data_IF_759559969590
#
_entry.id   IF_759559969590
#
_cell.length_a   1.000
_cell.length_b   1.000
_cell.length_c   1.000
_cell.angle_alpha   90.00
_cell.angle_beta   90.00
_cell.angle_gamma   90.00
#
_symmetry.space_group_name_H-M   'P 1'
#
loop_
_entity.id
_entity.type
_entity.pdbx_description
1 polymer ?
#
# COMPACT_ATOMS: atom_id res chain seq x y z
N UNK A 1 27.00 15.16 19.56
CA UNK A 1 27.52 14.96 18.21
C UNK A 1 28.14 14.06 17.69
N UNK A 2 28.96 13.35 18.58
CA UNK A 2 29.68 11.78 17.80
C UNK A 2 28.82 11.16 18.66
N UNK A 3 27.83 10.89 19.44
CA UNK A 3 26.70 9.62 19.66
C UNK A 3 25.69 10.09 18.59
N UNK A 4 25.75 11.12 18.23
CA UNK A 4 23.81 11.27 16.98
C UNK A 4 24.67 10.82 15.90
N UNK A 5 25.42 10.48 15.69
CA UNK A 5 25.97 10.48 14.27
C UNK A 5 26.41 9.13 14.33
N UNK A 6 26.34 8.55 15.53
CA UNK A 6 26.19 6.72 15.79
C UNK A 6 24.83 6.32 15.88
N UNK A 7 23.68 6.67 15.81
CA UNK A 7 22.53 6.55 16.40
C UNK A 7 21.54 6.00 14.90
N UNK A 8 20.94 5.03 15.12
CA UNK A 8 19.86 4.68 13.86
C UNK A 8 19.36 5.86 13.21
N UNK A 9 18.72 6.98 13.77
CA UNK A 9 18.57 7.86 13.05
C UNK A 9 19.67 8.79 12.55
N UNK A 10 20.71 9.15 12.56
CA UNK A 10 21.41 9.14 11.62
C UNK A 10 22.61 8.16 10.37
N UNK A 11 22.09 7.22 11.19
CA UNK A 11 22.72 6.03 9.66
C UNK A 11 21.79 5.34 8.88
N UNK A 12 20.25 5.53 9.06
CA UNK A 12 19.35 4.53 8.32
C UNK A 12 18.14 5.65 8.14
N UNK A 13 17.89 6.83 8.64
CA UNK A 13 16.39 7.66 8.37
C UNK A 13 16.97 8.44 7.83
N UNK A 14 17.95 9.53 8.15
CA UNK A 14 18.41 10.31 7.10
C UNK A 14 18.88 10.47 5.94
N UNK A 15 19.59 9.19 5.67
CA UNK A 15 20.09 9.22 4.28
C UNK A 15 19.19 8.55 3.58
N UNK A 16 17.86 8.02 3.69
CA UNK A 16 16.53 7.97 2.93
C UNK A 16 15.98 9.27 3.12
N UNK A 17 15.56 9.66 3.65
CA UNK A 17 14.69 10.56 4.70
C UNK A 17 15.28 12.14 3.60
N UNK A 18 16.36 12.30 3.58
CA UNK A 18 17.25 13.71 3.22
C UNK A 18 16.46 13.64 1.32
N UNK A 19 16.92 12.82 0.90
CA UNK A 19 16.56 12.57 -0.59
C UNK A 19 15.30 12.37 -1.13
N UNK A 20 14.28 12.03 0.13
CA UNK A 20 12.89 11.95 -0.26
C UNK A 20 12.50 13.69 -0.04
N UNK A 21 12.79 14.47 1.26
CA UNK A 21 12.51 15.63 1.34
C UNK A 21 12.95 16.62 0.42
N UNK A 22 14.53 16.08 -0.45
CA UNK A 22 14.86 17.14 -1.69
C UNK A 22 13.94 16.99 -2.97
N UNK A 23 13.35 15.62 -2.80
CA UNK A 23 12.35 15.39 -4.04
C UNK A 23 11.00 16.52 -3.79
N UNK A 24 10.61 16.05 -2.72
CA UNK A 24 9.00 17.32 -2.45
C UNK A 24 9.43 18.48 -2.49
N UNK A 25 10.79 18.65 -1.89
CA UNK A 25 11.02 20.26 -2.13
C UNK A 25 11.21 20.68 -3.64
N UNK A 26 11.63 19.91 -4.54
CA UNK A 26 11.60 20.44 -5.55
C UNK A 26 9.97 20.12 -6.51
N UNK A 27 8.84 19.10 -6.05
CA UNK A 27 7.38 19.19 -6.57
C UNK A 27 6.71 19.59 -5.71
N UNK A 28 7.13 20.14 -4.68
CA UNK A 28 6.26 21.43 -3.99
C UNK A 28 5.16 22.33 -4.73
N UNK A 29 6.01 23.14 -6.10
CA UNK A 29 5.26 23.51 -7.09
C UNK A 29 4.72 22.91 -8.62
N UNK A 30 4.86 21.48 -8.48
CA UNK A 30 4.41 20.92 -9.53
C UNK A 30 2.78 20.62 -9.47
N UNK A 31 2.89 20.02 -10.84
CA UNK A 31 0.94 20.02 -11.14
C UNK A 31 0.94 18.68 -10.43
N UNK A 32 -0.18 18.55 -8.91
CA UNK A 32 -0.31 17.35 -8.36
C UNK A 32 -1.20 16.58 -8.93
N UNK A 33 -1.59 16.78 -10.10
CA UNK A 33 -2.74 15.75 -10.50
C UNK A 33 -3.97 15.84 -9.88
N UNK A 34 -4.84 14.51 -9.19
CA UNK A 34 -5.98 14.86 -9.04
C UNK A 34 -5.81 15.47 -7.41
N UNK A 35 -4.45 15.34 -7.17
CA UNK A 35 -4.56 16.15 -5.36
C UNK A 35 -5.24 17.10 -5.17
N UNK A 36 -5.45 18.04 -5.66
CA UNK A 36 -6.02 19.41 -5.99
C UNK A 36 -8.12 19.54 -5.90
N UNK A 37 -8.05 18.19 -6.33
CA UNK A 37 -9.52 17.93 -6.46
C UNK A 37 -9.67 16.86 -4.86
N UNK A 38 -8.60 16.23 -4.58
CA UNK A 38 -8.86 15.74 -2.98
C UNK A 38 -8.94 16.66 -1.76
N UNK A 39 -7.81 17.57 -2.01
CA UNK A 39 -8.07 18.57 -1.01
C UNK A 39 -9.48 19.08 -1.04
N UNK A 40 -9.97 19.68 -2.10
CA UNK A 40 -11.11 20.44 -2.13
C UNK A 40 -12.58 19.20 -1.55
N UNK A 41 -12.47 18.26 -2.02
CA UNK A 41 -13.31 17.30 -0.96
C UNK A 41 -12.87 16.76 0.42
N UNK A 42 -11.86 17.35 0.57
CA UNK A 42 -11.52 16.91 1.80
C UNK A 42 -11.93 18.38 2.72
N UNK A 43 -12.32 19.70 1.80
CA UNK A 43 -12.80 20.86 2.95
C UNK A 43 -13.92 20.55 2.78
N UNK A 44 -14.63 19.89 1.94
CA UNK A 44 -15.82 19.65 1.86
C UNK A 44 -16.35 18.75 3.16
N UNK A 45 -15.47 17.45 3.09
CA UNK A 45 -15.62 17.08 4.68
C UNK A 45 -15.27 17.75 6.06
N UNK A 46 -14.85 18.79 5.64
CA UNK A 46 -14.46 19.37 7.34
C UNK A 46 -14.98 20.31 6.88
N UNK A 47 -16.50 20.36 6.36
CA UNK A 47 -17.53 21.45 6.67
C UNK A 47 -19.02 21.69 6.83
N UNK A 48 -19.86 22.23 7.06
CA UNK A 48 -20.95 21.74 7.46
C UNK A 48 -22.00 20.91 6.27
N UNK A 49 -21.27 20.48 4.80
CA UNK A 49 -21.84 19.93 3.90
C UNK A 49 -21.38 18.33 3.98
N UNK A 50 -20.48 17.95 5.30
CA UNK A 50 -19.56 16.66 5.36
C UNK A 50 -20.38 15.47 4.95
N UNK A 51 -21.70 15.64 4.77
CA UNK A 51 -22.73 13.98 5.00
C UNK A 51 -22.65 13.75 2.86
N UNK A 52 -22.46 15.29 2.37
CA UNK A 52 -22.49 14.90 1.11
C UNK A 52 -21.28 14.76 0.17
N UNK A 53 -20.00 14.88 1.01
CA UNK A 53 -19.23 14.46 0.08
C UNK A 53 -18.47 13.30 -0.42
N UNK A 54 -19.48 12.05 -0.77
CA UNK A 54 -19.44 11.05 -1.31
C UNK A 54 -20.68 11.33 -1.87
N UNK A 55 -21.26 12.20 -2.60
CA UNK A 55 -22.31 12.82 -3.88
C UNK A 55 -21.94 13.02 -5.35
N UNK A 56 -20.46 13.09 -5.12
CA UNK A 56 -19.95 12.69 -6.72
C UNK A 56 -19.06 11.24 -7.26
N UNK A 57 -19.79 10.97 -8.06
CA UNK A 57 -19.50 9.04 -7.86
C UNK A 57 -18.23 9.19 -8.27
N UNK A 58 -17.04 10.01 -8.92
CA UNK A 58 -15.80 10.18 -9.44
C UNK A 58 -15.13 10.08 -8.27
N UNK A 59 -15.39 10.50 -6.80
CA UNK A 59 -14.91 10.15 -5.85
C UNK A 59 -14.63 8.75 -5.00
N UNK A 60 -13.41 8.26 -5.57
CA UNK A 60 -13.03 6.90 -5.32
C UNK A 60 -12.22 6.53 -3.62
N UNK A 61 -11.72 8.20 -3.64
CA UNK A 61 -10.60 8.22 -2.06
C UNK A 61 -11.15 8.22 -0.79
N UNK A 62 -10.95 7.76 0.25
CA UNK A 62 -11.39 7.11 1.41
C UNK A 62 -11.61 8.61 2.50
N UNK A 63 -12.50 8.50 3.20
CA UNK A 63 -12.71 9.71 3.91
C UNK A 63 -11.02 10.18 5.31
N UNK A 64 -9.77 9.24 5.49
CA UNK A 64 -9.17 9.11 5.99
C UNK A 64 -8.21 10.13 5.47
N UNK A 65 -7.83 9.65 3.83
CA UNK A 65 -7.15 10.62 3.02
C UNK A 65 -7.71 11.59 2.94
N UNK A 66 -8.92 12.24 2.43
CA UNK A 66 -9.36 13.35 2.23
C UNK A 66 -9.52 14.38 3.76
N UNK A 67 -9.76 13.64 4.92
CA UNK A 67 -9.96 14.23 5.96
C UNK A 67 -7.95 14.74 6.01
N UNK A 68 -7.54 14.25 5.96
CA UNK A 68 -6.14 14.52 5.85
C UNK A 68 -5.59 15.89 4.98
N UNK A 69 -6.17 15.62 3.69
CA UNK A 69 -5.86 16.63 2.67
C UNK A 69 -6.79 17.90 2.73
N UNK A 70 -8.01 17.57 3.64
CA UNK A 70 -8.85 18.85 3.81
C UNK A 70 -8.24 19.64 5.03
N UNK A 71 -7.47 19.38 6.00
CA UNK A 71 -7.13 19.31 7.14
C UNK A 71 -6.04 20.43 6.75
N UNK A 72 -4.83 19.78 5.61
CA UNK A 72 -2.89 20.32 5.58
C UNK A 72 -3.70 21.41 4.27
N UNK A 73 -4.42 21.40 3.56
CA UNK A 73 -4.72 22.34 2.18
C UNK A 73 -3.62 23.03 1.63
N UNK A 74 -2.63 23.25 2.09
CA UNK A 74 -1.09 23.44 1.06
C UNK A 74 -0.64 22.24 0.96
N UNK A 75 0.02 22.13 -0.59
CA UNK A 75 -0.03 21.23 -1.57
C UNK A 75 1.70 21.10 -1.41
N UNK A 76 2.62 22.17 -0.79
CA UNK A 76 3.55 22.44 -0.59
C UNK A 76 3.86 21.09 0.59
N UNK A 77 2.99 21.29 1.99
CA UNK A 77 2.83 20.68 3.17
C UNK A 77 2.56 18.96 2.75
N UNK A 78 1.87 19.30 1.75
CA UNK A 78 1.45 17.55 1.17
C UNK A 78 2.63 17.06 0.34
N UNK A 79 3.21 17.70 -0.18
CA UNK A 79 4.27 16.71 -0.85
C UNK A 79 5.34 16.34 0.21
N UNK A 80 6.07 17.07 1.42
CA UNK A 80 6.91 16.39 2.18
C UNK A 80 5.72 15.74 2.99
N UNK A 81 4.62 15.84 3.44
CA UNK A 81 3.93 14.68 4.51
C UNK A 81 3.99 13.41 3.45
N UNK A 82 3.65 13.64 2.10
CA UNK A 82 3.20 11.92 0.95
C UNK A 82 4.41 11.19 1.33
N UNK A 83 5.91 12.49 0.66
CA UNK A 83 6.95 11.82 0.28
C UNK A 83 7.78 10.95 1.51
N UNK A 84 8.37 11.92 2.61
CA UNK A 84 8.58 11.72 3.66
C UNK A 84 8.00 10.75 4.10
N UNK A 85 6.04 10.36 4.45
CA UNK A 85 5.76 9.50 4.65
C UNK A 85 5.98 7.70 4.34
N UNK A 86 5.40 7.77 3.06
CA UNK A 86 6.31 6.63 2.36
C UNK A 86 7.35 6.38 2.16
N UNK A 87 8.31 7.33 2.42
CA UNK A 87 9.47 6.91 2.39
C UNK A 87 10.09 5.93 3.98
N UNK A 88 9.14 6.74 4.86
CA UNK A 88 9.11 5.95 6.18
C UNK A 88 8.81 5.15 6.74
N UNK A 89 7.22 5.09 6.20
CA UNK A 89 6.86 3.94 6.31
C UNK A 89 7.22 2.57 6.12
N UNK A 90 7.86 3.08 4.50
CA UNK A 90 8.50 1.48 4.22
C UNK A 90 10.10 1.14 5.16
N UNK A 91 10.68 2.25 5.64
CA UNK A 91 11.71 2.11 6.11
C UNK A 91 10.99 1.52 7.15
N UNK A 92 10.47 1.60 8.00
CA UNK A 92 9.50 1.33 9.10
C UNK A 92 9.07 -0.55 9.22
N UNK A 93 8.67 -0.43 7.76
CA UNK A 93 8.11 -2.08 7.81
C UNK A 93 8.78 -2.80 7.85
N UNK A 94 10.71 -2.68 6.79
CA UNK A 94 11.46 -3.22 6.58
C UNK A 94 11.48 -3.52 8.09
N UNK A 95 12.08 -2.60 8.83
CA UNK A 95 11.87 -2.61 10.15
C UNK A 95 11.45 -3.97 11.19
N UNK A 96 10.07 -3.81 11.00
CA UNK A 96 9.04 -4.58 11.50
C UNK A 96 9.22 -6.52 11.06
N UNK A 97 10.19 -6.17 9.97
CA UNK A 97 10.32 -7.92 9.18
C UNK A 97 11.99 -8.23 9.62
N UNK A 98 12.32 -7.21 10.00
CA UNK A 98 14.19 -7.92 10.64
C UNK A 98 14.99 -7.85 9.89
N UNK A 99 15.00 -6.69 8.79
CA UNK A 99 15.93 -6.53 7.94
C UNK A 99 17.17 -5.87 8.29
N UNK A 100 18.31 -5.98 8.44
CA UNK A 100 19.68 -5.19 8.59
C UNK A 100 19.69 -3.84 8.51
N UNK A 101 20.14 -2.76 8.71
CA UNK A 101 20.17 -1.57 8.70
C UNK A 101 20.63 -1.05 7.13
N UNK A 102 21.91 -2.44 6.64
CA UNK A 102 22.15 -1.94 5.42
C UNK A 102 21.17 -2.63 4.66
N UNK A 103 20.47 -3.69 4.55
CA UNK A 103 19.38 -3.99 3.49
C UNK A 103 18.13 -2.78 3.45
N UNK A 104 17.54 -2.26 4.81
CA UNK A 104 17.16 -1.45 5.04
C UNK A 104 17.12 -0.15 4.17
N UNK A 105 18.33 0.61 4.16
CA UNK A 105 18.84 1.77 3.65
C UNK A 105 19.23 0.99 2.13
N UNK A 106 19.42 0.31 1.99
CA UNK A 106 19.84 -0.04 0.26
C UNK A 106 18.19 0.05 -0.35
N UNK A 107 17.35 -0.27 0.17
CA UNK A 107 16.32 -0.80 -0.30
C UNK A 107 15.20 0.93 -0.33
N UNK A 108 15.39 1.52 0.98
CA UNK A 108 14.90 2.89 1.22
C UNK A 108 15.55 4.04 0.13
N UNK A 109 16.44 3.61 -0.09
CA UNK A 109 17.64 4.69 -1.39
C UNK A 109 16.94 3.94 -2.75
N UNK A 110 16.77 2.97 -2.90
CA UNK A 110 16.11 2.42 -4.46
C UNK A 110 14.71 2.57 -4.28
N UNK A 111 13.70 2.86 -3.54
CA UNK A 111 12.47 3.23 -3.52
C UNK A 111 12.61 4.69 -3.60
N UNK A 112 13.39 5.66 -3.01
CA UNK A 112 13.04 7.24 -3.69
C UNK A 112 13.77 7.22 -4.93
N UNK A 113 14.84 6.73 -5.48
CA UNK A 113 15.38 6.57 -6.78
C UNK A 113 14.91 5.86 -7.96
N UNK A 114 13.77 5.18 -7.31
CA UNK A 114 12.54 4.71 -8.63
C UNK A 114 11.62 5.24 -8.44
N UNK A 115 11.41 6.57 -7.95
CA UNK A 115 9.83 6.70 -8.03
C UNK A 115 9.08 6.47 -7.21
N UNK A 116 8.88 5.91 -5.71
CA UNK A 116 8.00 5.84 -5.06
C UNK A 116 7.25 6.45 -4.56
N UNK A 117 8.52 7.09 -3.64
CA UNK A 117 7.89 8.35 -3.08
C UNK A 117 7.40 9.52 -4.00
N UNK A 118 8.04 10.13 -4.97
CA UNK A 118 7.67 11.53 -5.89
C UNK A 118 6.39 10.85 -6.75
N UNK A 119 5.97 9.80 -7.31
CA UNK A 119 5.20 9.38 -8.23
C UNK A 119 3.88 9.58 -7.31
N UNK A 120 4.07 9.07 -6.07
CA UNK A 120 3.16 9.05 -4.88
C UNK A 120 2.43 10.88 -4.74
N UNK A 121 2.86 11.48 -4.70
CA UNK A 121 3.15 12.94 -4.71
C UNK A 121 1.93 13.50 -6.25
N UNK A 122 3.01 13.40 -6.92
CA UNK A 122 2.91 14.26 -8.30
C UNK A 122 1.53 13.77 -8.97
N UNK A 123 1.30 12.62 -8.62
CA UNK A 123 -0.48 12.07 -9.78
C UNK A 123 -1.57 12.16 -8.55
N UNK A 124 -1.28 12.43 -7.03
CA UNK A 124 -2.37 12.70 -6.19
C UNK A 124 -2.63 11.27 -4.92
N UNK A 125 -2.07 10.05 -6.06
CA UNK A 125 -2.11 8.70 -5.37
C UNK A 125 -1.34 7.99 -4.21
N UNK A 126 -1.12 8.62 -3.36
CA UNK A 126 -0.59 7.94 -2.35
C UNK A 126 -0.31 6.71 -1.91
N UNK A 127 -2.41 6.57 -1.97
CA UNK A 127 -3.08 5.38 -0.51
C UNK A 127 -1.61 3.93 -1.74
N UNK A 128 -2.02 4.24 -3.67
CA UNK A 128 -1.19 3.30 -4.12
C UNK A 128 0.37 2.85 -3.52
N UNK A 129 1.39 3.57 -2.74
CA UNK A 129 2.18 3.10 -2.44
C UNK A 129 1.99 2.64 -0.76
N UNK A 130 1.15 3.10 0.11
CA UNK A 130 0.90 3.40 1.70
C UNK A 130 0.11 2.13 1.94
N UNK A 131 -1.10 1.97 1.26
CA UNK A 131 -1.62 0.57 1.45
C UNK A 131 -1.34 -0.78 1.37
N UNK A 132 -0.44 -0.87 0.45
CA UNK A 132 0.28 -2.54 0.64
C UNK A 132 1.47 -2.56 1.34
N UNK A 133 2.22 -1.71 2.33
CA UNK A 133 2.55 -1.56 3.11
C UNK A 133 2.14 -1.55 4.12
N UNK A 134 0.69 -1.16 4.62
CA UNK A 134 -0.57 -1.65 5.81
C UNK A 134 -0.59 -2.90 5.50
N UNK A 135 -0.77 -3.30 4.60
CA UNK A 135 -0.99 -4.72 4.26
C UNK A 135 -0.20 -5.72 4.71
N UNK A 136 1.30 -5.24 4.44
CA UNK A 136 2.56 -5.83 5.04
C UNK A 136 2.66 -5.84 7.08
N UNK A 137 1.83 -4.83 7.16
CA UNK A 137 2.41 -4.76 8.33
C UNK A 137 1.02 -5.36 9.02
N UNK A 138 -0.32 -5.71 8.29
CA UNK A 138 -1.01 -6.34 9.04
C UNK A 138 -0.83 -7.50 9.08
N UNK A 139 0.08 -7.99 8.02
CA UNK A 139 0.44 -9.38 7.99
C UNK A 139 1.11 -9.58 9.23
N UNK A 140 2.48 -9.02 9.55
CA UNK A 140 3.47 -9.38 10.40
C UNK A 140 2.34 -9.54 11.39
N UNK A 141 1.19 -8.82 12.09
CA UNK A 141 0.92 -8.30 12.87
C UNK A 141 -0.32 -9.91 13.41
N UNK A 142 -0.97 -10.21 12.27
CA UNK A 142 -1.73 -11.48 12.34
C UNK A 142 -0.90 -12.55 12.79
N UNK A 143 0.12 -12.91 11.93
CA UNK A 143 0.92 -13.64 12.45
C UNK A 143 1.41 -13.85 14.10
N UNK A 144 1.69 -12.97 14.31
CA UNK A 144 2.22 -12.26 15.99
C UNK A 144 0.49 -12.99 16.67
N UNK A 145 -0.42 -13.40 16.02
CA UNK A 145 -1.92 -13.60 16.79
C UNK A 145 -2.51 -12.25 17.10
N UNK A 146 -1.73 -10.72 16.67
CA UNK A 146 -2.51 -9.27 16.66
C UNK A 146 -3.55 -9.21 15.87
N UNK A 147 -4.49 -9.80 15.64
CA UNK A 147 -5.69 -10.05 14.79
C UNK A 147 -6.25 -9.01 14.85
N UNK A 148 -7.13 -9.01 15.67
CA UNK A 148 -7.76 -7.37 15.43
C UNK A 148 -6.74 -6.02 15.35
N UNK A 149 -5.55 -5.95 15.99
CA UNK A 149 -5.24 -4.42 15.67
C UNK A 149 -4.44 -5.23 13.99
N UNK A 150 -4.53 -5.80 13.22
CA UNK A 150 -4.24 -6.48 11.77
C UNK A 150 -5.47 -6.33 11.26
N UNK A 151 -6.80 -6.31 11.78
CA UNK A 151 -7.90 -6.74 10.92
C UNK A 151 -8.17 -4.86 10.82
N UNK A 152 -7.88 -3.89 12.10
CA UNK A 152 -8.22 -2.71 12.17
C UNK A 152 -6.71 -2.01 11.14
N UNK A 153 -6.07 -2.37 11.37
CA UNK A 153 -5.00 -1.70 10.15
C UNK A 153 -5.63 -1.48 8.45
N UNK A 154 -5.71 -2.76 8.34
CA UNK A 154 -6.83 -3.16 6.85
C UNK A 154 -7.84 -2.17 6.59
N UNK A 155 -9.07 -1.79 7.72
CA UNK A 155 -9.99 -1.42 7.59
C UNK A 155 -9.59 -0.28 7.41
N UNK A 156 -8.41 0.37 8.15
CA UNK A 156 -8.14 2.05 7.97
C UNK A 156 -7.26 2.24 6.71
N UNK A 157 -6.80 1.27 6.11
CA UNK A 157 -6.16 1.14 4.95
C UNK A 157 -7.29 1.78 4.04
N UNK A 158 -8.61 1.10 3.90
CA UNK A 158 -9.68 1.29 2.90
C UNK A 158 -10.13 2.60 3.33
N UNK A 159 -9.82 3.19 4.35
CA UNK A 159 -9.90 4.43 4.14
C UNK A 159 -9.03 5.74 3.50
N UNK A 160 -8.16 5.05 2.81
CA UNK A 160 -7.22 5.58 2.17
C UNK A 160 -7.99 5.36 0.60
N UNK A 161 -8.29 4.64 0.42
CA UNK A 161 -9.30 4.15 -0.98
C UNK A 161 -9.69 2.94 -0.83
N UNK A 162 -11.08 2.80 -1.05
CA UNK A 162 -11.80 1.65 -0.98
C UNK A 162 -11.31 0.31 -1.19
N UNK A 163 -9.99 -0.12 -2.24
CA UNK A 163 -9.67 -1.42 -2.66
C UNK A 163 -8.66 -1.37 -1.28
N UNK A 164 -8.43 -0.86 -0.84
CA UNK A 164 -7.62 -1.32 0.78
C UNK A 164 -8.56 -2.46 1.49
N UNK A 165 -10.10 -2.41 1.18
CA UNK A 165 -10.49 -3.74 2.22
C UNK A 165 -9.87 -5.37 1.92
N UNK A 166 -8.99 -5.09 0.09
CA UNK A 166 -8.83 -6.40 -0.33
C UNK A 166 -7.63 -6.73 0.71
N UNK A 167 -6.68 -6.08 1.22
CA UNK A 167 -5.94 -6.56 2.69
C UNK A 167 -6.02 -7.90 3.53
N UNK A 168 -7.27 -8.15 3.28
CA UNK A 168 -8.04 -9.03 4.08
C UNK A 168 -7.90 -10.55 3.53
N UNK A 169 -7.06 -10.67 2.76
CA UNK A 169 -6.42 -11.96 2.41
C UNK A 169 -5.24 -12.52 3.63
N UNK A 170 -4.45 -10.84 3.86
CA UNK A 170 -2.99 -11.42 4.39
C UNK A 170 -3.61 -11.63 6.32
N UNK A 171 -4.90 -11.31 6.65
CA UNK A 171 -5.38 -11.80 7.71
C UNK A 171 -5.46 -13.28 8.29
N UNK A 172 -5.52 -14.23 6.85
CA UNK A 172 -5.38 -15.79 6.72
C UNK A 172 -3.81 -16.14 7.14
N UNK A 173 -2.74 -15.17 6.83
CA UNK A 173 -1.67 -16.10 7.78
C UNK A 173 -1.19 -15.63 9.15
N UNK A 174 -2.64 -15.54 9.94
CA UNK A 174 -2.80 -15.69 11.66
C UNK A 174 -2.54 -17.06 11.55
N UNK A 175 -2.44 -17.74 13.05
CA UNK A 175 -2.20 -19.01 13.17
C UNK A 175 -3.30 -19.70 13.43
N UNK A 176 -4.62 -19.43 13.55
CA UNK A 176 -5.71 -20.03 13.53
C UNK A 176 -6.97 -19.41 12.53
N UNK A 177 -7.61 -19.94 11.68
CA UNK A 177 -8.58 -19.50 11.15
C UNK A 177 -9.93 -18.58 11.80
N UNK A 178 -10.36 -18.77 12.95
CA UNK A 178 -11.33 -18.43 14.09
C UNK A 178 -10.71 -16.91 14.02
N UNK A 179 -9.26 -16.64 14.39
CA UNK A 179 -8.37 -15.25 15.11
C UNK A 179 -8.27 -14.54 13.54
N UNK A 180 -8.55 -15.34 12.14
CA UNK A 180 -8.43 -14.29 10.83
C UNK A 180 -9.65 -13.77 11.13
N UNK A 181 -11.08 -14.90 10.97
CA UNK A 181 -12.42 -14.06 10.89
C UNK A 181 -12.18 -13.17 11.81
N UNK A 182 -11.80 -13.23 13.43
CA UNK A 182 -12.24 -12.18 14.40
C UNK A 182 -11.55 -10.60 13.44
N UNK A 183 -10.22 -11.22 13.32
CA UNK A 183 -9.45 -9.88 11.89
C UNK A 183 -10.65 -9.15 11.18
N UNK A 184 -10.97 -10.07 10.39
CA UNK A 184 -11.91 -9.73 9.31
C UNK A 184 -12.98 -9.23 9.86
N UNK A 185 -14.20 -9.42 10.91
CA UNK A 185 -15.02 -8.88 11.29
C UNK A 185 -14.46 -7.37 11.94
N UNK A 186 -13.06 -6.91 11.99
CA UNK A 186 -12.69 -5.77 12.76
C UNK A 186 -12.73 -4.89 11.77
N UNK A 187 -11.96 -5.52 10.71
CA UNK A 187 -11.65 -4.66 9.49
C UNK A 187 -13.12 -4.30 8.72
N UNK A 188 -14.05 -5.25 8.98
CA UNK A 188 -15.31 -4.48 8.55
C UNK A 188 -15.77 -3.47 9.29
N UNK A 189 -16.10 -3.73 10.69
CA UNK A 189 -16.54 -2.90 11.46
C UNK A 189 -15.70 -1.31 11.46
N UNK A 190 -14.59 -1.37 11.04
CA UNK A 190 -14.02 -0.07 10.56
C UNK A 190 -14.37 0.53 9.29
N UNK A 191 -14.11 -0.11 8.07
CA UNK A 191 -14.64 0.16 7.23
C UNK A 191 -16.39 0.89 7.54
N UNK A 192 -17.18 0.20 8.30
CA UNK A 192 -18.31 0.78 7.76
C UNK A 192 -18.63 1.67 9.04
N UNK A 193 -17.58 2.02 10.74
CA UNK A 193 -17.46 3.39 11.25
C UNK A 193 -16.80 4.56 10.51
N UNK A 194 -16.41 4.03 9.23
CA UNK A 194 -16.01 5.20 8.58
C UNK A 194 -16.78 5.58 7.44
N UNK A 195 -17.66 4.79 6.66
CA UNK A 195 -18.38 4.99 5.42
C UNK A 195 -19.98 5.06 5.37
N UNK A 196 -20.52 4.43 6.73
CA UNK A 196 -21.56 4.61 7.19
C UNK A 196 -22.45 5.76 7.73
N UNK A 197 -21.35 6.62 8.19
CA UNK A 197 -22.39 8.59 8.48
C UNK A 197 -22.48 8.60 7.13
N UNK A 198 -22.10 9.06 6.26
CA UNK A 198 -22.11 8.79 5.06
C UNK A 198 -23.32 8.97 3.80
N UNK A 199 -23.24 7.34 4.23
CA UNK A 199 -24.27 6.75 3.25
C UNK A 199 -25.73 7.03 4.28
N UNK A 200 -25.92 6.81 5.75
CA UNK A 200 -26.82 7.22 6.55
C UNK A 200 -27.35 8.48 6.49
N UNK A 201 -26.45 9.65 6.44
CA UNK A 201 -26.85 11.25 6.68
C UNK A 201 -26.86 11.86 5.59
N UNK A 202 -26.30 11.28 4.19
CA UNK A 202 -26.45 12.58 2.67
C UNK A 202 -26.64 11.48 1.66
N UNK A 203 -26.27 11.80 0.58
CA UNK A 203 -26.23 11.47 -1.29
C UNK A 203 -24.85 10.68 -1.09
N UNK A 204 -24.86 9.49 -1.30
CA UNK A 204 -23.83 8.35 -1.32
C UNK A 204 -23.26 7.99 -2.75
N UNK A 205 -23.06 8.19 -3.27
CA UNK A 205 -22.96 8.04 -4.79
C UNK A 205 -21.35 6.98 -5.27
N UNK A 206 -20.68 6.54 -4.35
CA UNK A 206 -19.71 6.19 -5.26
C UNK A 206 -19.65 4.86 -6.04
N UNK A 207 -21.04 4.01 -5.42
CA UNK A 207 -20.96 3.06 -6.19
C UNK A 207 -21.58 3.26 -7.48
N UNK A 208 -22.28 4.84 -8.10
CA UNK A 208 -22.84 4.84 -9.34
C UNK A 208 -21.79 5.15 -10.27
N UNK A 209 -20.17 4.80 -9.87
CA UNK A 209 -18.93 5.16 -10.75
C UNK A 209 -18.74 4.04 -11.74
N UNK A 210 -18.91 4.38 -12.70
CA UNK A 210 -18.32 3.06 -13.63
C UNK A 210 -17.24 3.68 -14.46
N UNK A 211 -16.03 2.52 -14.56
CA UNK A 211 -15.41 3.12 -15.70
C UNK A 211 -15.51 2.39 -16.85
N UNK A 212 -15.38 2.98 -18.04
CA UNK A 212 -14.74 2.30 -19.42
C UNK A 212 -13.72 1.84 -19.43
N UNK A 213 -13.73 0.54 -20.20
CA UNK A 213 -12.61 -0.12 -20.21
C UNK A 213 -11.50 0.65 -21.89
N UNK A 214 -10.75 0.54 -21.60
CA UNK A 214 -9.57 0.91 -22.02
C UNK A 214 -9.13 0.44 -23.12
N UNK A 215 -8.59 0.50 -24.50
CA UNK A 215 -7.88 -0.49 -25.12
C UNK A 215 -6.31 -0.53 -24.44
N UNK A 216 -5.58 -1.41 -24.57
CA UNK A 216 -4.47 -1.42 -24.11
C UNK A 216 -4.41 -2.57 -23.29
N UNK A 217 -5.52 -2.80 -22.09
CA UNK A 217 -5.70 -3.61 -20.98
C UNK A 217 -5.72 -4.83 -21.48
N UNK A 218 -5.57 -5.84 -20.08
CA UNK A 218 -5.39 -7.28 -20.72
C UNK A 218 -6.92 -7.54 -20.74
N UNK A 219 -8.06 -6.96 -19.83
CA UNK A 219 -9.30 -7.00 -19.58
C UNK A 219 -10.25 -6.65 -20.69
N UNK A 220 -9.37 -5.30 -21.43
CA UNK A 220 -9.90 -5.15 -22.84
C UNK A 220 -9.74 -6.41 -24.12
N UNK A 221 -9.15 -7.26 -24.06
CA UNK A 221 -8.71 -7.83 -24.96
C UNK A 221 -10.33 -9.26 -24.72
N UNK A 222 -11.20 -9.40 -23.76
CA UNK A 222 -12.08 -10.37 -23.09
C UNK A 222 -13.39 -9.40 -23.70
N UNK A 223 -13.39 -8.49 -23.00
CA UNK A 223 -14.99 -7.50 -22.51
C UNK A 223 -14.97 -6.84 -24.00
N UNK A 224 -13.87 -6.40 -24.60
CA UNK A 224 -13.80 -5.29 -25.52
C UNK A 224 -13.58 -3.81 -25.00
N UNK A 225 -12.92 -2.74 -25.88
CA UNK A 225 -12.70 -1.63 -25.48
C UNK A 225 -14.13 -0.70 -24.97
N UNK A 226 -14.05 -0.20 -24.30
CA UNK A 226 -15.62 0.96 -24.96
C UNK A 226 -16.82 -0.27 -23.63
N UNK A 227 -16.69 -0.95 -23.41
CA UNK A 227 -17.58 -1.74 -22.23
C UNK A 227 -17.53 -1.06 -20.89
N UNK A 228 -18.76 -1.08 -20.44
CA UNK A 228 -19.22 -0.49 -19.23
C UNK A 228 -18.19 -1.50 -18.12
N UNK A 229 -17.26 -1.37 -17.08
CA UNK A 229 -16.73 -1.88 -16.28
C UNK A 229 -17.81 -0.91 -14.69
N UNK A 230 -18.52 -1.37 -14.82
CA UNK A 230 -20.24 -1.25 -13.50
C UNK A 230 -19.49 -2.17 -12.18
N UNK A 231 -20.22 -2.13 -11.14
CA UNK A 231 -20.41 -3.54 -9.70
C UNK A 231 -20.15 -4.55 -10.43
N UNK A 232 -20.96 -5.06 -11.25
CA UNK A 232 -20.51 -6.77 -11.16
C UNK A 232 -19.09 -6.90 -11.44
N UNK A 233 -18.66 -6.30 -12.38
CA UNK A 233 -17.17 -6.67 -12.91
C UNK A 233 -15.99 -6.06 -11.82
N UNK A 234 -16.35 -5.21 -11.01
CA UNK A 234 -15.55 -4.76 -9.64
C UNK A 234 -15.42 -6.22 -8.94
N UNK A 235 -16.92 -6.38 -8.66
CA UNK A 235 -17.22 -7.31 -7.47
C UNK A 235 -16.32 -8.84 -8.05
N UNK A 236 -15.95 -9.38 -9.19
CA UNK A 236 -15.42 -10.22 -10.06
C UNK A 236 -13.93 -10.31 -9.94
N UNK A 237 -13.78 -9.01 -10.20
CA UNK A 237 -12.29 -8.74 -9.80
C UNK A 237 -11.66 -8.48 -8.72
N UNK A 238 -12.26 -7.66 -7.43
CA UNK A 238 -12.09 -8.82 -6.34
C UNK A 238 -11.94 -9.67 -5.75
N UNK A 239 -12.85 -10.80 -6.44
CA UNK A 239 -13.28 -11.87 -6.12
C UNK A 239 -11.58 -13.04 -6.20
N UNK A 240 -11.19 -12.57 -7.86
CA UNK A 240 -10.25 -12.71 -8.20
C UNK A 240 -9.05 -12.88 -7.51
N UNK A 241 -8.93 -11.67 -7.26
CA UNK A 241 -8.10 -10.93 -6.61
C UNK A 241 -7.86 -11.61 -5.43
N UNK A 242 -8.61 -12.05 -4.08
CA UNK A 242 -9.09 -12.08 -3.02
C UNK A 242 -8.70 -13.57 -3.19
N UNK A 243 -9.61 -14.29 -4.09
CA UNK A 243 -9.11 -16.39 -4.27
C UNK A 243 -7.49 -16.34 -4.67
N UNK A 244 -6.56 -15.52 -5.03
CA UNK A 244 -5.42 -15.62 -5.73
C UNK A 244 -4.43 -15.65 -4.25
N UNK A 245 -4.79 -14.33 -3.73
CA UNK A 245 -3.95 -13.73 -2.33
C UNK A 245 -4.40 -15.32 -1.43
N UNK A 246 -5.74 -15.37 -0.77
CA UNK A 246 -6.01 -16.35 -0.24
C UNK A 246 -5.60 -18.13 -0.49
N UNK A 247 -5.24 -18.53 -2.13
CA UNK A 247 -4.65 -19.42 -2.10
C UNK A 247 -2.85 -19.02 -1.79
N UNK A 248 -2.62 -18.38 -2.12
CA UNK A 248 -0.90 -17.78 -2.04
C UNK A 248 -1.41 -17.88 -0.11
N UNK A 249 -1.90 -17.46 0.58
CA UNK A 249 -1.82 -16.95 2.46
C UNK A 249 -1.97 -18.87 2.43
N UNK A 250 -2.82 -19.39 2.15
CA UNK A 250 -2.59 -21.04 2.78
C UNK A 250 -1.26 -22.06 2.46
N UNK A 251 -1.12 -21.36 0.66
CA UNK A 251 0.50 -22.01 0.57
C UNK A 251 1.48 -22.18 1.55
N UNK A 252 1.68 -20.84 1.14
CA UNK A 252 3.26 -20.02 1.77
C UNK A 252 2.70 -19.72 3.54
N UNK A 253 1.72 -19.77 4.34
CA UNK A 253 1.04 -19.53 5.30
C UNK A 253 2.69 -19.70 6.08
N UNK A 254 3.58 -20.24 6.35
CA UNK A 254 5.01 -20.96 6.59
C UNK A 254 6.00 -19.91 6.84
N UNK A 255 6.33 -19.52 5.49
CA UNK A 255 7.26 -18.90 4.65
C UNK A 255 7.71 -17.46 4.84
N UNK A 256 8.44 -16.99 5.31
CA UNK A 256 8.52 -14.95 5.64
C UNK A 256 7.69 -14.49 4.09
N UNK A 257 8.27 -15.08 3.00
CA UNK A 257 7.88 -14.67 1.81
C UNK A 257 6.01 -14.04 1.78
N UNK A 258 5.45 -14.60 2.59
CA UNK A 258 3.65 -14.79 2.39
C UNK A 258 3.20 -13.47 2.54
N UNK A 259 4.34 -12.51 3.50
CA UNK A 259 4.04 -11.26 3.72
C UNK A 259 4.44 -10.55 2.94
N UNK A 260 5.31 -10.56 1.77
CA UNK A 260 4.95 -9.56 0.05
C UNK A 260 3.71 -10.54 -0.55
N UNK A 261 3.92 -11.61 -0.91
CA UNK A 261 3.45 -12.66 -2.28
C UNK A 261 2.24 -12.58 -1.70
N UNK A 262 1.40 -12.74 -0.76
CA UNK A 262 -0.17 -12.43 -0.84
C UNK A 262 -0.74 -11.01 -1.59
N UNK A 263 -0.22 -10.05 -0.48
CA UNK A 263 -0.93 -8.84 -1.15
C UNK A 263 -0.21 -8.54 -2.54
N UNK A 264 0.99 -9.03 -2.80
CA UNK A 264 1.13 -9.01 -4.76
C UNK A 264 0.44 -9.64 -5.34
N UNK A 265 -0.14 -10.86 -5.15
CA UNK A 265 -0.65 -11.45 -5.90
C UNK A 265 -2.53 -10.68 -6.29
N UNK A 266 -2.58 -10.43 -4.85
CA UNK A 266 -3.95 -9.41 -4.53
C UNK A 266 -3.72 -8.40 -5.63
N UNK A 267 -2.69 -7.22 -5.70
CA UNK A 267 -2.74 -6.54 -6.43
C UNK A 267 -2.06 -6.63 -7.87
N UNK A 268 -1.47 -7.70 -8.15
CA UNK A 268 -1.75 -7.97 -9.85
C UNK A 268 -2.41 -8.20 -10.45
N UNK A 269 -3.22 -9.28 -9.95
CA UNK A 269 -4.48 -9.80 -10.05
C UNK A 269 -5.59 -8.63 -10.28
N UNK A 270 -5.94 -7.31 -9.49
CA UNK A 270 -6.37 -6.29 -9.71
C UNK A 270 -5.88 -5.64 -10.98
N UNK A 271 -4.76 -4.97 -10.97
CA UNK A 271 -4.23 -4.32 -12.00
C UNK A 271 -4.21 -4.99 -13.46
N UNK A 272 -4.20 -6.39 -13.77
CA UNK A 272 -4.32 -7.38 -15.35
C UNK A 272 -5.84 -7.13 -15.37
N UNK A 273 -6.73 -7.11 -14.20
CA UNK A 273 -7.85 -7.23 -14.72
C UNK A 273 -8.97 -5.40 -14.32
N UNK A 274 -7.80 -4.92 -14.80
CA UNK A 274 -8.11 -3.66 -14.46
C UNK A 274 -8.78 -2.86 -16.00
N UNK A 275 -9.60 -2.22 -15.96
CA UNK A 275 -10.42 -1.38 -17.11
C UNK A 275 -9.54 -0.40 -17.56
N UNK A 276 -8.38 0.14 -16.65
CA UNK A 276 -7.42 1.15 -17.13
C UNK A 276 -6.09 0.52 -16.89
N UNK A 277 -5.61 1.64 -17.73
CA UNK A 277 -4.15 1.30 -17.36
C UNK A 277 -3.49 2.77 -17.16
N UNK A 278 -3.08 3.09 -15.52
CA UNK A 278 -2.84 4.06 -15.36
C UNK A 278 -1.33 4.17 -14.75
N UNK A 279 -0.11 4.91 -14.99
CA UNK A 279 1.49 4.55 -14.27
C UNK A 279 1.35 4.64 -12.70
N UNK A 280 0.70 5.51 -12.01
CA UNK A 280 0.75 5.35 -10.16
C UNK A 280 0.23 3.84 -10.08
N UNK A 281 -1.09 3.24 -10.49
CA UNK A 281 -1.30 2.23 -10.22
C UNK A 281 -0.17 1.11 -10.18
N UNK A 282 1.03 1.10 -10.83
CA UNK A 282 2.42 0.40 -10.43
C UNK A 282 2.77 0.60 -8.93
N UNK A 283 2.85 1.45 -8.32
CA UNK A 283 3.04 1.62 -7.35
C UNK A 283 3.27 0.47 -5.87
N UNK A 284 1.81 -0.04 -6.01
CA UNK A 284 1.51 -1.21 -5.62
C UNK A 284 2.40 -2.06 -5.25
N UNK A 285 3.05 -2.86 -6.47
CA UNK A 285 3.99 -4.09 -7.11
C UNK A 285 5.08 -3.15 -6.76
N UNK A 286 5.12 -1.82 -6.70
CA UNK A 286 6.51 -1.68 -6.73
C UNK A 286 7.38 -2.02 -5.30
N UNK A 287 5.86 -1.10 -4.34
CA UNK A 287 6.26 -1.22 -2.95
C UNK A 287 6.56 -2.29 -2.07
N UNK A 288 5.69 -3.71 -3.18
CA UNK A 288 5.85 -5.08 -2.71
C UNK A 288 7.31 -5.50 -3.22
N UNK A 289 7.23 -5.38 -4.21
CA UNK A 289 8.55 -6.38 -4.56
C UNK A 289 9.84 -5.33 -3.62
N UNK A 290 10.04 -4.62 -3.52
CA UNK A 290 10.92 -3.75 -2.72
C UNK A 290 11.01 -4.31 -1.85
N UNK A 291 9.67 -4.75 -0.47
CA UNK A 291 9.43 -5.61 0.35
C UNK A 291 10.05 -7.13 0.39
N UNK A 292 9.93 -7.35 -0.80
CA UNK A 292 10.35 -8.83 -1.35
C UNK A 292 11.50 -9.00 -1.57
N UNK A 293 12.24 -7.99 -2.17
CA UNK A 293 14.26 -7.92 -2.53
C UNK A 293 14.47 -7.43 -1.13
N UNK A 294 14.03 -6.85 -0.25
CA UNK A 294 14.93 -6.98 0.98
C UNK A 294 14.88 -8.17 1.80
N UNK A 295 13.62 -9.22 1.60
CA UNK A 295 13.43 -10.06 2.63
C UNK A 295 14.50 -11.59 1.73
N UNK A 296 14.17 -11.32 0.39
CA UNK A 296 15.47 -11.78 -0.31
C UNK A 296 17.32 -11.96 -0.16
N UNK A 297 17.22 -10.33 0.07
CA UNK A 297 18.59 -10.05 0.69
C UNK A 297 18.85 -10.29 1.59
N UNK A 298 18.01 -10.38 2.90
CA UNK A 298 18.47 -11.04 4.33
C UNK A 298 18.75 -12.64 3.96
N UNK A 299 18.19 -13.58 3.27
CA UNK A 299 18.72 -14.21 2.89
C UNK A 299 19.60 -15.09 2.22
N UNK A 300 19.78 -14.29 1.60
CA UNK A 300 21.18 -14.84 0.60
C UNK A 300 22.40 -15.42 1.43
N UNK A 301 23.00 -14.54 2.05
CA UNK A 301 24.04 -14.64 3.33
C UNK A 301 23.90 -16.27 3.88
N UNK A 302 22.83 -16.70 4.17
CA UNK A 302 22.21 -17.78 4.89
C UNK A 302 22.56 -18.97 4.00
N UNK A 303 22.18 -18.68 2.18
CA UNK A 303 22.42 -20.16 1.41
C UNK A 303 23.32 -20.24 0.88
N UNK A 304 24.66 -19.13 0.92
CA UNK A 304 26.16 -19.15 0.41
C UNK A 304 27.35 -19.02 1.49
N UNK A 305 27.07 -20.19 2.24
CA UNK A 305 28.05 -20.18 3.26
C UNK A 305 29.38 -20.42 2.88
N UNK A 306 29.94 -18.89 2.92
CA UNK A 306 31.57 -18.67 2.57
C UNK A 306 32.48 -19.87 2.39
N UNK A 307 32.20 -20.62 4.12
CA UNK A 307 32.96 -21.96 4.40
C UNK A 307 32.74 -23.35 3.45
N UNK A 308 32.21 -23.33 2.19
CA UNK A 308 31.69 -24.47 1.43
C UNK A 308 32.63 -24.09 -0.19
N UNK A 309 33.08 -22.72 0.02
CA UNK A 309 34.15 -22.52 -1.13
C UNK A 309 35.65 -23.20 -0.63
N UNK A 310 35.84 -22.36 0.86
CA UNK A 310 36.91 -22.64 1.16
C UNK A 310 37.49 -24.28 1.12
N UNK A 311 36.46 -25.12 2.04
CA UNK A 311 36.91 -26.25 2.08
C UNK A 311 36.70 -27.18 0.50
N UNK A 312 35.92 -26.53 0.01
CA UNK A 312 36.45 -26.91 -1.96
C UNK A 312 37.65 -26.85 -2.24
N UNK A 313 37.70 -25.83 -1.76
CA UNK A 313 39.54 -25.55 -2.37
C UNK A 313 40.62 -25.45 -1.46
N UNK A 314 40.47 -26.70 0.12
CA UNK A 314 41.61 -27.06 0.49
C UNK A 314 42.21 -28.04 0.02
N UNK A 315 43.72 -27.99 0.08
CA UNK A 315 44.86 -28.64 -0.31
C UNK A 315 44.40 -29.91 0.47
N UNK A 316 44.29 -30.90 -0.90
CA UNK A 316 44.42 -32.38 -0.34
C UNK A 316 45.90 -32.91 -0.09
N UNK A 317 45.99 -33.16 0.92
CA UNK A 317 46.96 -33.50 1.40
C UNK A 317 47.46 -35.19 1.75
#
# INVERSE_FOLDING_TARGET
>A
MRDFLRSPLARLWAPVLIPAAALAYLDRGTDSGDLVYFVHKGEQLLSGGWANTFADPQLQSGPLQLALFGAIRDLGALAFLIELGVAALLVYVLGRLGLSNRARLAVGLLAVASGLTHIAFVYGHPAEAIVPLLWVLAGVWARQDRVLAAGAVVGLSAGLELWGVLGVAVLLLAPRLTRAVAGACVQAAVVAAMLAPFALAGTFRMFDHEWRVTSGTVLGLIVGPGAHFGWPLRLAQASLALAAGTALAFALRRSAHALWLVPLAVALVRLVLDPVSFGWYWLEVEALVLVGAGLVLKELPSRLPANRLVRALGPQH
#
